data_IF_463780020935
#
_entry.id   IF_463780020935
#
_cell.length_a   1.000
_cell.length_b   1.000
_cell.length_c   1.000
_cell.angle_alpha   90.00
_cell.angle_beta   90.00
_cell.angle_gamma   90.00
#
_symmetry.space_group_name_H-M   'P 1'
#
loop_
_entity.id
_entity.type
_entity.pdbx_description
1 polymer ?
#
# COMPACT_ATOMS: atom_id res chain seq x y z
N UNK A 1 -54.50 34.85 -18.65
CA UNK A 1 -53.94 33.91 -17.91
C UNK A 1 -53.01 34.17 -16.95
N UNK A 2 -53.71 34.27 -15.94
CA UNK A 2 -52.90 34.67 -14.68
C UNK A 2 -51.33 33.97 -14.55
N UNK A 3 -50.24 34.64 -14.64
CA UNK A 3 -49.05 34.13 -14.08
C UNK A 3 -48.63 33.83 -12.73
N UNK A 4 -48.82 32.75 -11.83
CA UNK A 4 -48.58 32.79 -10.39
C UNK A 4 -46.83 32.97 -10.56
N UNK A 5 -46.81 34.82 -9.94
CA UNK A 5 -45.65 34.96 -9.62
C UNK A 5 -44.72 34.30 -8.30
N UNK A 6 -43.63 33.91 -8.76
CA UNK A 6 -42.78 33.02 -7.43
C UNK A 6 -42.02 33.96 -6.35
N UNK A 7 -42.60 34.42 -4.90
CA UNK A 7 -42.12 35.08 -3.67
C UNK A 7 -41.11 34.78 -3.46
N UNK A 8 -40.15 35.62 -3.45
CA UNK A 8 -39.29 35.81 -2.37
C UNK A 8 -39.00 34.73 -1.41
N UNK A 9 -39.92 35.01 -0.62
CA UNK A 9 -40.11 33.97 0.70
C UNK A 9 -39.71 32.31 0.19
N UNK A 10 -40.84 32.39 -1.06
CA UNK A 10 -40.40 30.36 -1.44
C UNK A 10 -39.23 30.60 -2.06
N UNK A 11 -38.62 31.09 -2.58
CA UNK A 11 -37.24 30.96 -3.04
C UNK A 11 -36.54 30.62 -2.29
N UNK A 12 -36.46 31.69 -1.10
CA UNK A 12 -35.45 31.66 0.37
C UNK A 12 -35.52 30.26 0.92
N UNK A 13 -36.89 29.50 1.51
CA UNK A 13 -37.32 28.35 1.85
C UNK A 13 -37.06 27.78 1.29
N UNK A 14 -36.89 27.46 -0.05
CA UNK A 14 -36.25 26.36 -1.20
C UNK A 14 -34.91 26.17 -0.85
N UNK A 15 -34.05 27.75 -0.67
CA UNK A 15 -32.55 27.45 -1.09
C UNK A 15 -32.05 26.94 0.74
N UNK A 16 -32.68 27.25 1.51
CA UNK A 16 -32.64 27.17 3.11
C UNK A 16 -32.26 25.31 3.37
N UNK A 17 -33.94 24.46 2.30
CA UNK A 17 -34.14 23.30 2.99
C UNK A 17 -32.64 22.33 1.81
N UNK A 18 -32.52 22.92 0.86
CA UNK A 18 -31.09 22.50 -0.22
C UNK A 18 -30.29 22.45 0.36
N UNK A 19 -29.75 23.83 1.47
CA UNK A 19 -28.53 23.82 2.01
C UNK A 19 -28.25 23.14 3.10
N UNK A 20 -29.21 23.10 3.99
CA UNK A 20 -29.71 21.97 5.27
C UNK A 20 -29.21 20.29 4.50
N UNK A 21 -29.98 20.26 3.40
CA UNK A 21 -29.47 18.75 2.96
C UNK A 21 -28.53 18.76 2.35
N UNK A 22 -27.70 19.64 1.58
CA UNK A 22 -26.18 19.34 1.52
C UNK A 22 -25.48 19.45 2.52
N UNK A 23 -25.40 19.93 3.50
CA UNK A 23 -24.78 19.99 4.92
C UNK A 23 -24.52 18.82 5.08
N UNK A 24 -25.98 17.67 5.25
CA UNK A 24 -25.70 16.44 5.61
C UNK A 24 -25.10 15.42 4.92
N UNK A 25 -25.31 16.11 3.62
CA UNK A 25 -25.18 14.96 2.95
C UNK A 25 -23.94 14.87 1.86
N UNK A 26 -22.77 15.74 2.00
CA UNK A 26 -21.72 16.19 1.87
C UNK A 26 -20.40 15.03 2.61
N UNK A 27 -20.79 15.44 4.33
CA UNK A 27 -20.16 14.73 4.85
C UNK A 27 -20.29 12.77 4.78
N UNK A 28 -21.67 12.41 4.82
CA UNK A 28 -21.70 11.34 4.84
C UNK A 28 -21.48 10.76 3.46
N UNK A 29 -21.73 11.38 2.53
CA UNK A 29 -20.70 10.78 1.31
C UNK A 29 -19.45 10.68 0.94
N UNK A 30 -18.80 11.54 1.19
CA UNK A 30 -17.56 11.68 1.81
C UNK A 30 -17.05 9.89 2.69
N UNK A 31 -17.72 9.88 3.48
CA UNK A 31 -17.54 8.56 4.09
C UNK A 31 -17.87 7.42 3.71
N UNK A 32 -18.90 7.29 2.82
CA UNK A 32 -19.03 6.28 2.03
C UNK A 32 -18.14 5.41 0.77
N UNK A 33 -18.06 7.03 0.35
CA UNK A 33 -16.80 7.06 -0.67
C UNK A 33 -15.50 6.14 -0.42
N UNK A 34 -15.12 6.81 0.95
CA UNK A 34 -13.89 6.36 1.32
C UNK A 34 -14.02 4.90 2.06
N UNK A 35 -15.20 4.43 2.15
CA UNK A 35 -15.57 2.94 2.74
C UNK A 35 -15.18 1.96 1.29
N UNK A 36 -16.02 2.51 0.47
CA UNK A 36 -15.75 2.05 -1.22
C UNK A 36 -14.40 2.11 -1.97
N UNK A 37 -13.72 3.05 -1.86
CA UNK A 37 -12.21 2.54 -1.63
C UNK A 37 -11.42 1.88 -0.91
N UNK A 38 -11.94 1.67 0.56
CA UNK A 38 -11.15 0.77 1.41
C UNK A 38 -11.89 -0.37 0.85
N UNK A 39 -12.88 -0.74 0.75
CA UNK A 39 -13.29 -2.48 -0.03
C UNK A 39 -12.11 -2.46 -1.27
N UNK A 40 -12.32 -1.68 -2.01
CA UNK A 40 -11.58 -2.11 -3.63
C UNK A 40 -9.93 -1.79 -2.97
N UNK A 41 -9.32 -1.63 -2.14
CA UNK A 41 -7.61 -1.75 -1.74
C UNK A 41 -7.74 -2.95 -1.20
N UNK A 42 -8.58 -3.46 -0.28
CA UNK A 42 -8.47 -4.97 0.21
C UNK A 42 -8.68 -6.12 -0.94
N UNK A 43 -9.99 -5.93 -1.52
CA UNK A 43 -10.06 -6.51 -2.97
C UNK A 43 -8.97 -6.77 -4.19
N UNK A 44 -7.97 -5.11 -4.28
CA UNK A 44 -6.95 -5.57 -4.66
C UNK A 44 -5.43 -5.92 -3.97
N UNK A 45 -5.98 -5.68 -2.87
CA UNK A 45 -4.73 -6.50 -2.47
C UNK A 45 -5.13 -7.73 -2.36
N UNK A 46 -6.19 -8.35 -1.52
CA UNK A 46 -6.61 -9.77 -2.08
C UNK A 46 -5.77 -10.60 -3.90
N UNK A 47 -6.22 -9.94 -4.66
CA UNK A 47 -5.98 -10.50 -6.06
C UNK A 47 -4.35 -10.47 -6.13
N UNK A 48 -3.41 -9.58 -5.38
CA UNK A 48 -2.22 -9.63 -5.23
C UNK A 48 -1.38 -10.72 -4.79
N UNK A 49 -2.33 -11.01 -3.38
CA UNK A 49 -1.94 -11.72 -2.17
C UNK A 49 -2.30 -13.43 -3.47
N UNK A 50 -3.50 -13.63 -3.81
CA UNK A 50 -3.59 -14.72 -4.47
C UNK A 50 -2.74 -14.69 -5.62
N UNK A 51 -1.98 -13.25 -6.52
CA UNK A 51 -1.01 -13.56 -7.72
C UNK A 51 0.37 -14.56 -6.57
N UNK A 52 0.38 -14.14 -5.71
CA UNK A 52 2.21 -14.64 -4.90
C UNK A 52 1.67 -16.45 -4.89
N UNK A 53 0.50 -15.98 -3.82
CA UNK A 53 0.21 -17.65 -3.53
C UNK A 53 0.38 -18.83 -4.98
N UNK A 54 -0.26 -18.08 -5.85
CA UNK A 54 0.08 -18.97 -7.94
C UNK A 54 1.62 -18.82 -8.10
N UNK A 55 2.59 -17.94 -7.70
CA UNK A 55 3.87 -17.49 -8.41
C UNK A 55 4.57 -18.84 -7.45
N UNK A 56 3.80 -18.82 -6.20
CA UNK A 56 4.51 -20.10 -5.81
C UNK A 56 4.48 -21.33 -5.70
N UNK A 57 3.08 -21.76 -6.01
CA UNK A 57 3.27 -22.87 -6.63
C UNK A 57 3.63 -23.39 -8.50
N UNK A 58 3.92 -22.38 -8.98
CA UNK A 58 4.49 -22.77 -10.34
C UNK A 58 6.20 -22.45 -10.13
N UNK A 59 6.55 -22.34 -9.27
CA UNK A 59 8.39 -21.97 -8.73
C UNK A 59 8.70 -22.62 -7.35
N UNK A 60 8.18 -24.09 -7.99
CA UNK A 60 9.00 -25.01 -6.91
C UNK A 60 8.55 -24.92 -5.58
N UNK A 61 7.13 -23.82 -4.77
CA UNK A 61 6.60 -23.68 -3.68
C UNK A 61 7.78 -22.63 -3.48
N UNK A 62 8.25 -22.06 -3.86
CA UNK A 62 9.05 -21.10 -3.19
C UNK A 62 8.87 -19.53 -3.66
N UNK A 63 8.68 -18.87 -1.81
CA UNK A 63 8.45 -17.30 -1.93
C UNK A 63 9.35 -16.79 -3.50
N UNK A 64 8.59 -15.32 -3.92
CA UNK A 64 9.31 -14.52 -4.53
C UNK A 64 10.21 -13.88 -3.72
N UNK A 65 11.11 -13.19 -5.11
CA UNK A 65 12.48 -12.48 -4.67
C UNK A 65 11.79 -11.30 -4.40
N UNK A 66 12.53 -10.73 -3.32
CA UNK A 66 12.13 -9.22 -2.71
C UNK A 66 12.00 -7.87 -3.48
N UNK A 67 13.40 -8.08 -3.80
CA UNK A 67 14.34 -6.85 -5.01
C UNK A 67 15.14 -7.87 -5.68
N UNK A 68 16.11 -7.65 -6.92
CA UNK A 68 16.87 -8.20 -7.66
C UNK A 68 17.16 -6.94 -8.41
N UNK A 69 18.78 -7.07 -8.30
CA UNK A 69 19.29 -5.84 -9.23
C UNK A 69 20.28 -6.57 -10.90
N UNK A 70 19.39 -6.60 -11.70
CA UNK A 70 20.56 -7.92 -12.83
C UNK A 70 20.13 -6.79 -14.33
N UNK A 71 21.04 -7.41 -14.76
CA UNK A 71 21.84 -7.38 -16.33
C UNK A 71 20.39 -7.63 -17.40
N UNK A 72 19.85 -6.59 -17.53
CA UNK A 72 18.32 -6.79 -18.69
C UNK A 72 17.20 -5.71 -17.81
N UNK A 73 17.65 -4.67 -17.16
CA UNK A 73 17.05 -3.10 -16.47
C UNK A 73 17.40 -2.35 -18.05
N UNK A 74 15.83 -2.27 -18.88
CA UNK A 74 15.72 -1.10 -19.57
C UNK A 74 15.93 0.53 -18.76
N UNK A 75 16.09 1.04 -19.72
CA UNK A 75 16.08 2.71 -19.46
C UNK A 75 15.76 2.89 -18.30
N UNK A 76 14.05 2.81 -18.08
CA UNK A 76 12.96 3.09 -17.33
C UNK A 76 13.19 2.21 -15.85
N UNK A 77 13.97 1.36 -15.61
CA UNK A 77 13.26 1.21 -14.41
C UNK A 77 14.77 1.06 -13.53
N UNK A 78 16.08 1.32 -14.44
CA UNK A 78 17.17 1.44 -13.55
C UNK A 78 18.51 0.15 -13.19
N UNK A 79 17.47 -1.05 -14.06
CA UNK A 79 18.26 -2.46 -13.76
C UNK A 79 17.38 -2.83 -11.82
N UNK A 80 16.75 -1.91 -11.66
CA UNK A 80 15.41 -2.45 -10.20
C UNK A 80 14.15 -3.07 -11.07
N UNK A 81 14.54 -4.47 -10.48
CA UNK A 81 13.51 -5.28 -9.94
C UNK A 81 12.98 -5.53 -8.64
N UNK A 82 11.48 -5.87 -8.97
CA UNK A 82 11.35 -6.21 -7.46
C UNK A 82 10.36 -7.32 -7.45
N UNK A 83 9.66 -7.77 -6.47
CA UNK A 83 8.04 -8.89 -6.33
C UNK A 83 6.94 -8.60 -7.45
N UNK A 84 6.93 -7.12 -7.54
CA UNK A 84 5.59 -6.56 -7.99
C UNK A 84 5.81 -7.30 -9.47
N UNK A 85 7.14 -7.00 -10.47
CA UNK A 85 7.65 -7.68 -11.72
C UNK A 85 7.23 -9.15 -11.84
N UNK A 86 7.28 -9.92 -10.93
CA UNK A 86 7.20 -11.23 -11.05
C UNK A 86 6.11 -11.76 -10.96
N UNK A 87 4.87 -10.79 -10.07
CA UNK A 87 3.76 -11.26 -9.87
C UNK A 87 2.82 -10.58 -11.17
N UNK A 88 3.39 -9.82 -11.79
CA UNK A 88 3.23 -8.94 -13.26
C UNK A 88 1.74 -10.22 -13.75
N UNK A 89 2.57 -11.08 -13.90
CA UNK A 89 1.91 -11.94 -15.20
C UNK A 89 0.33 -12.74 -14.68
N UNK A 90 0.90 -12.94 -13.29
CA UNK A 90 -0.56 -13.44 -12.59
C UNK A 90 -1.73 -12.42 -12.21
N UNK A 91 -1.33 -11.23 -12.74
CA UNK A 91 -2.51 -9.94 -12.42
C UNK A 91 -2.62 -9.76 -13.40
N UNK A 92 -4.02 -9.13 -13.87
CA UNK A 92 -4.79 -8.74 -15.56
C UNK A 92 -4.47 -7.35 -15.37
N UNK A 93 -3.59 -6.49 -14.66
CA UNK A 93 -4.25 -5.28 -14.63
C UNK A 93 -2.94 -5.09 -13.10
N UNK A 94 -2.22 -4.01 -13.95
CA UNK A 94 -1.15 -3.48 -12.78
C UNK A 94 -1.72 -2.34 -11.70
N UNK A 95 -2.86 -1.65 -11.85
CA UNK A 95 -3.80 -0.98 -10.98
C UNK A 95 -3.97 -2.44 -9.78
N UNK A 96 -4.17 -3.19 -9.62
CA UNK A 96 -4.27 -4.05 -8.65
C UNK A 96 -2.77 -3.66 -7.68
N UNK A 97 -1.82 -3.64 -7.88
CA UNK A 97 -1.13 -3.11 -6.91
C UNK A 97 -0.88 -1.73 -6.28
N UNK A 98 -1.81 -0.73 -6.32
CA UNK A 98 -1.64 0.19 -6.24
C UNK A 98 -3.41 0.55 -5.45
N UNK A 99 -3.70 1.58 -4.11
CA UNK A 99 -4.57 1.77 -3.73
C UNK A 99 -5.49 3.09 -3.89
N UNK A 100 -6.62 2.89 -4.45
CA UNK A 100 -7.53 4.01 -5.31
C UNK A 100 -7.44 5.41 -4.39
N UNK A 101 -6.90 5.11 -2.79
CA UNK A 101 -6.88 6.13 -1.81
C UNK A 101 -5.38 6.63 -2.17
N UNK A 102 -4.45 6.28 -2.59
CA UNK A 102 -3.18 6.65 -3.07
C UNK A 102 -3.25 8.26 -4.02
N UNK A 103 -2.39 8.98 -3.46
CA UNK A 103 -2.52 10.07 -5.15
C UNK A 103 -1.70 9.98 -5.91
N UNK A 104 -2.89 10.50 -7.05
CA UNK A 104 -2.31 9.99 -8.33
C UNK A 104 -1.12 10.66 -8.78
N UNK A 105 -0.07 10.27 -8.97
CA UNK A 105 1.04 10.57 -9.76
C UNK A 105 1.30 10.71 -11.07
N UNK A 106 2.04 11.55 -12.10
CA UNK A 106 2.45 11.80 -12.98
C UNK A 106 3.22 10.43 -13.70
N UNK A 107 4.13 9.80 -12.51
CA UNK A 107 4.75 8.54 -13.00
C UNK A 107 4.15 6.96 -12.92
N UNK A 108 3.05 7.32 -12.83
CA UNK A 108 2.11 6.15 -12.96
C UNK A 108 1.26 5.85 -14.26
N UNK A 109 1.68 6.92 -14.78
CA UNK A 109 1.17 6.74 -16.23
C UNK A 109 1.89 5.62 -17.13
N UNK A 110 1.76 4.73 -18.00
CA UNK A 110 2.31 3.70 -18.68
C UNK A 110 3.33 4.45 -19.67
N UNK A 111 2.83 5.65 -20.33
CA UNK A 111 3.93 6.47 -21.38
C UNK A 111 4.31 7.31 -20.71
N UNK A 112 5.54 7.31 -19.41
CA UNK A 112 5.99 7.75 -18.75
C UNK A 112 7.49 7.05 -18.13
N UNK A 113 8.74 7.17 -18.54
CA UNK A 113 9.81 7.16 -18.73
C UNK A 113 10.10 6.49 -17.24
N UNK A 114 9.62 6.75 -16.32
CA UNK A 114 9.65 6.24 -14.80
C UNK A 114 8.86 5.30 -14.23
N UNK A 115 7.57 4.82 -15.17
CA UNK A 115 6.65 4.26 -15.09
C UNK A 115 7.21 2.59 -14.48
N UNK A 116 8.26 2.12 -14.91
CA UNK A 116 8.87 0.78 -14.85
C UNK A 116 9.88 0.84 -13.44
N UNK A 117 9.96 1.79 -13.15
CA UNK A 117 10.65 2.40 -11.33
C UNK A 117 9.97 1.86 -10.45
N UNK A 118 8.59 3.35 -10.68
CA UNK A 118 7.76 3.58 -10.10
C UNK A 118 6.86 2.59 -9.62
N UNK A 119 6.61 1.72 -10.71
CA UNK A 119 5.68 0.52 -10.75
C UNK A 119 6.15 -0.77 -9.52
N UNK A 120 7.68 -0.98 -9.75
CA UNK A 120 8.57 -1.79 -9.43
C UNK A 120 8.46 -1.06 -7.64
N UNK A 121 9.05 -0.16 -7.17
CA UNK A 121 9.33 0.56 -6.10
C UNK A 121 8.75 0.70 -4.81
N UNK A 122 7.14 1.76 -5.63
CA UNK A 122 6.16 2.09 -5.24
C UNK A 122 4.52 1.41 -5.32
N UNK A 123 4.51 -0.24 -5.20
CA UNK A 123 3.40 -0.89 -5.08
C UNK A 123 2.77 -0.41 -3.63
N UNK A 124 1.29 -0.10 -3.10
CA UNK A 124 0.68 0.22 -2.03
C UNK A 124 1.06 -0.77 -0.72
N UNK A 125 1.44 -2.14 -1.15
CA UNK A 125 1.62 -2.73 -0.37
C UNK A 125 3.06 -3.42 -0.41
N UNK A 126 3.48 -3.57 0.84
CA UNK A 126 4.71 -3.62 1.12
C UNK A 126 5.17 -5.54 1.59
N UNK A 127 6.12 -6.33 1.06
CA UNK A 127 6.45 -7.56 1.13
C UNK A 127 7.02 -7.72 2.55
N UNK A 128 6.83 -8.78 3.17
CA UNK A 128 7.58 -8.93 4.54
C UNK A 128 8.75 -9.91 3.93
N UNK A 129 9.52 -9.17 4.08
CA UNK A 129 11.06 -9.65 2.97
C UNK A 129 12.09 -10.09 4.07
N UNK A 130 11.83 -9.30 4.95
CA UNK A 130 13.11 -9.98 6.09
C UNK A 130 13.05 -11.63 6.39
N UNK A 131 11.78 -12.03 6.34
CA UNK A 131 11.06 -13.59 7.05
C UNK A 131 11.04 -14.55 5.76
N UNK A 132 10.22 -13.91 4.67
CA UNK A 132 9.76 -14.73 3.15
C UNK A 132 11.02 -14.94 3.00
N UNK A 133 12.16 -14.60 2.72
CA UNK A 133 13.12 -14.06 2.04
C UNK A 133 14.65 -14.47 2.84
N UNK A 134 15.84 -14.60 1.72
CA UNK A 134 17.35 -14.39 2.21
C UNK A 134 17.93 -13.40 1.84
N UNK A 135 18.26 -12.19 2.73
CA UNK A 135 19.00 -11.08 2.11
C UNK A 135 20.41 -11.58 1.77
N UNK A 136 21.02 -10.70 1.11
CA UNK A 136 22.88 -10.83 0.44
C UNK A 136 23.51 -10.75 1.52
N UNK A 137 23.20 -9.49 2.10
CA UNK A 137 23.92 -9.16 3.17
C UNK A 137 23.24 -9.37 4.23
N UNK A 138 23.54 -10.57 5.05
CA UNK A 138 23.33 -11.14 6.30
C UNK A 138 23.49 -10.33 7.32
N UNK A 139 24.54 -9.45 7.49
CA UNK A 139 25.12 -8.55 8.23
C UNK A 139 24.38 -7.27 8.35
N UNK A 140 23.84 -6.79 7.12
CA UNK A 140 22.94 -5.78 7.00
C UNK A 140 22.01 -5.77 5.94
N UNK A 141 21.52 -6.56 6.81
CA UNK A 141 19.75 -7.18 6.05
C UNK A 141 19.06 -5.97 5.40
N UNK A 142 18.59 -5.06 6.32
CA UNK A 142 18.06 -3.72 5.83
C UNK A 142 18.59 -3.20 4.41
N UNK A 143 20.08 -3.18 4.28
CA UNK A 143 20.46 -2.46 2.99
C UNK A 143 21.20 -3.91 1.93
N UNK A 144 20.66 -4.68 2.29
CA UNK A 144 21.12 -6.00 0.93
C UNK A 144 20.20 -5.29 -0.12
N UNK A 145 20.73 -5.60 -1.04
CA UNK A 145 20.39 -5.21 -3.08
C UNK A 145 19.13 -6.39 -2.91
N UNK A 146 19.48 -7.65 -2.57
CA UNK A 146 18.91 -8.66 -3.43
C UNK A 146 18.68 -9.53 -2.16
N UNK A 147 17.50 -10.09 -2.29
CA UNK A 147 16.70 -10.74 -1.59
C UNK A 147 15.84 -12.30 -1.68
N UNK A 148 16.70 -13.49 -1.42
CA UNK A 148 16.00 -14.51 -2.17
C UNK A 148 15.10 -15.58 -1.83
N UNK A 149 13.80 -15.50 -2.40
CA UNK A 149 12.70 -16.25 -2.10
C UNK A 149 13.14 -17.55 -1.30
N UNK A 150 12.17 -17.85 0.28
CA UNK A 150 12.46 -19.49 0.92
C UNK A 150 11.60 -20.19 0.38
N UNK A 151 12.25 -21.63 0.37
CA UNK A 151 10.82 -22.21 0.42
C UNK A 151 9.79 -22.11 1.28
N UNK A 152 8.40 -22.17 0.86
CA UNK A 152 6.86 -21.87 1.39
C UNK A 152 7.17 -22.89 2.64
N UNK A 153 7.76 -24.47 2.85
CA UNK A 153 7.79 -24.86 3.89
C UNK A 153 8.36 -24.32 5.15
N UNK A 154 9.17 -23.00 5.29
CA UNK A 154 9.65 -22.45 6.21
C UNK A 154 8.66 -21.78 7.06
N UNK A 155 7.58 -21.68 6.48
CA UNK A 155 6.16 -20.94 7.43
C UNK A 155 5.31 -22.44 7.52
N UNK A 156 5.42 -22.45 8.83
CA UNK A 156 4.80 -23.34 9.35
C UNK A 156 3.35 -22.58 9.97
N UNK A 157 3.02 -21.27 10.17
CA UNK A 157 1.93 -20.78 10.83
C UNK A 157 0.91 -19.66 9.91
N UNK A 158 0.83 -20.07 8.40
CA UNK A 158 0.52 -19.42 7.35
C UNK A 158 -0.72 -18.79 7.19
N UNK A 159 -1.69 -18.87 8.47
CA UNK A 159 -2.60 -18.21 8.39
C UNK A 159 -2.58 -16.83 9.93
N UNK A 160 -1.47 -17.28 10.10
CA UNK A 160 -0.84 -15.87 11.22
C UNK A 160 0.51 -15.09 10.16
N UNK A 161 1.45 -15.58 9.48
CA UNK A 161 2.35 -14.92 9.03
C UNK A 161 1.89 -14.09 8.23
N UNK A 162 2.20 -12.64 8.06
CA UNK A 162 2.41 -11.89 6.76
C UNK A 162 2.90 -12.19 5.46
N UNK A 163 2.22 -11.99 4.84
CA UNK A 163 2.57 -11.76 3.50
C UNK A 163 2.65 -10.25 2.90
N UNK A 164 1.74 -9.52 3.33
CA UNK A 164 1.90 -8.30 2.56
C UNK A 164 1.07 -7.45 3.13
N UNK A 165 1.32 -5.96 3.63
CA UNK A 165 1.05 -5.24 4.36
C UNK A 165 0.24 -3.73 3.56
N UNK A 166 -0.25 -3.17 4.18
CA UNK A 166 -0.24 -1.71 3.45
C UNK A 166 1.44 -0.70 3.98
N UNK A 167 1.57 -0.36 2.64
CA UNK A 167 3.55 0.34 3.12
C UNK A 167 3.05 1.65 2.31
N UNK A 168 3.82 2.69 3.32
CA UNK A 168 3.79 4.02 2.72
C UNK A 168 5.58 4.39 2.86
N UNK A 169 6.19 5.37 1.83
CA UNK A 169 7.38 6.07 1.79
C UNK A 169 6.81 7.37 2.50
N UNK A 170 7.32 7.44 4.06
CA UNK A 170 7.41 8.94 4.19
C UNK A 170 8.59 9.71 4.05
N UNK A 171 8.32 10.39 2.91
CA UNK A 171 9.71 10.96 2.25
C UNK A 171 9.37 12.33 2.33
N UNK A 172 10.41 13.37 3.11
CA UNK A 172 10.16 14.81 3.21
C UNK A 172 11.33 15.31 2.86
N UNK A 173 11.14 16.33 1.59
CA UNK A 173 12.49 16.73 0.83
C UNK A 173 12.37 17.33 -0.41
N UNK A 174 13.16 17.80 -1.31
CA UNK A 174 13.06 18.68 -2.27
C UNK A 174 13.99 18.21 -3.69
N UNK A 175 13.58 18.00 -4.49
CA UNK A 175 14.23 18.15 -6.17
C UNK A 175 15.44 16.81 -6.55
N UNK A 176 15.19 16.33 -7.45
CA UNK A 176 15.80 15.71 -8.63
C UNK A 176 15.56 13.58 -8.85
N UNK A 177 14.91 13.64 -9.64
CA UNK A 177 14.18 11.97 -9.83
C UNK A 177 13.55 11.53 -8.61
N UNK A 178 12.72 12.32 -7.61
CA UNK A 178 12.44 11.86 -6.23
C UNK A 178 11.52 13.30 -5.54
N UNK A 179 10.59 13.76 -6.78
CA UNK A 179 9.61 14.37 -6.44
C UNK A 179 8.72 13.93 -5.29
N UNK A 180 7.93 14.49 -4.25
CA UNK A 180 6.54 14.02 -3.45
C UNK A 180 6.42 12.71 -3.79
N UNK A 181 7.51 11.33 -3.07
CA UNK A 181 7.02 9.86 -3.27
C UNK A 181 6.25 9.60 -1.07
N UNK A 182 6.05 11.54 -1.01
CA UNK A 182 5.08 11.07 0.65
C UNK A 182 3.83 10.60 -0.41
N UNK A 183 3.56 9.77 0.99
CA UNK A 183 2.33 8.79 0.81
C UNK A 183 1.62 7.58 -0.37
N UNK A 184 3.04 7.76 -1.14
CA UNK A 184 3.25 6.53 -2.43
C UNK A 184 3.87 4.92 -1.41
N UNK A 185 2.92 3.82 -1.98
CA UNK A 185 3.44 2.77 -1.09
C UNK A 185 4.95 2.20 -1.55
N UNK A 186 5.73 1.98 -0.83
CA UNK A 186 6.93 0.52 -0.15
C UNK A 186 6.37 -0.81 -0.75
N UNK A 187 7.41 -1.45 -2.00
CA UNK A 187 7.78 -2.63 -2.11
C UNK A 187 8.13 -3.08 -1.11
N UNK A 188 8.48 -2.72 0.51
CA UNK A 188 8.82 -3.89 1.32
C UNK A 188 8.31 -3.54 2.44
N UNK A 189 8.39 -4.03 3.56
CA UNK A 189 7.86 -3.96 5.51
C UNK A 189 8.63 -5.02 5.76
N UNK A 190 9.01 -3.84 7.37
CA UNK A 190 9.92 -4.74 7.94
C UNK A 190 9.18 -5.16 9.52
N UNK A 191 9.83 -6.10 9.85
CA UNK A 191 9.22 -6.51 11.22
C UNK A 191 9.47 -5.40 12.74
N UNK A 192 8.87 -6.11 13.90
CA UNK A 192 8.99 -4.73 14.43
C UNK A 192 10.37 -4.67 15.73
N UNK A 193 11.13 -5.29 14.99
CA UNK A 193 12.39 -5.70 15.69
C UNK A 193 13.56 -4.15 15.08
N UNK A 194 13.14 -4.10 14.03
CA UNK A 194 13.93 -3.45 12.88
C UNK A 194 13.00 -1.29 13.02
N UNK A 195 11.82 -1.78 13.91
CA UNK A 195 11.41 -0.22 13.78
C UNK A 195 12.30 0.59 14.58
N UNK A 196 12.00 1.92 14.28
CA UNK A 196 12.86 3.20 15.01
C UNK A 196 12.22 4.30 15.84
N UNK A 197 12.83 4.69 16.55
CA UNK A 197 12.58 6.21 17.33
C UNK A 197 10.96 6.13 17.81
N UNK A 198 10.62 7.59 18.92
CA UNK A 198 9.12 7.89 18.70
C UNK A 198 8.86 9.04 17.86
N UNK A 199 7.41 9.12 17.62
CA UNK A 199 6.86 10.46 16.85
C UNK A 199 7.96 12.05 17.08
N UNK A 200 7.92 12.36 15.36
CA UNK A 200 7.14 11.98 14.55
C UNK A 200 7.31 11.16 13.52
N UNK A 201 6.12 10.48 12.80
CA UNK A 201 6.59 9.04 12.35
C UNK A 201 7.24 9.32 10.96
N UNK A 202 8.33 8.39 11.12
CA UNK A 202 9.42 8.14 9.50
C UNK A 202 9.02 6.75 8.99
N UNK A 203 9.89 6.91 7.73
CA UNK A 203 9.59 5.36 7.40
C UNK A 203 9.60 4.34 7.99
N UNK A 204 10.92 4.37 8.81
CA UNK A 204 11.29 3.27 10.29
C UNK A 204 10.52 3.37 11.04
N UNK A 205 9.74 4.21 11.26
CA UNK A 205 9.33 4.01 12.62
C UNK A 205 7.53 2.86 12.96
N UNK A 206 7.42 2.43 11.80
CA UNK A 206 6.47 1.31 11.89
C UNK A 206 7.03 0.11 10.90
N UNK A 207 8.57 0.61 10.39
CA UNK A 207 9.04 -0.86 9.27
C UNK A 207 7.93 -0.15 7.74
N UNK A 208 7.87 0.34 7.53
CA UNK A 208 7.39 1.34 6.47
C UNK A 208 5.79 0.93 6.68
N UNK A 209 4.91 -0.21 7.31
CA UNK A 209 3.48 0.44 7.74
C UNK A 209 2.59 1.07 8.11
N UNK A 210 1.98 1.63 7.26
CA UNK A 210 0.76 2.84 7.27
C UNK A 210 -0.71 2.59 6.89
N UNK A 211 -1.25 3.14 7.82
CA UNK A 211 -2.56 2.63 7.51
C UNK A 211 -3.36 3.80 6.30
N UNK A 212 -3.18 3.36 4.97
CA UNK A 212 -4.37 4.21 4.37
C UNK A 212 -5.52 4.96 4.25
N UNK A 213 -6.50 4.07 5.11
CA UNK A 213 -8.13 4.87 5.66
C UNK A 213 -8.41 4.88 6.51
N UNK A 214 -9.02 5.77 6.77
CA UNK A 214 -9.24 6.28 8.30
C UNK A 214 -8.33 6.70 8.72
N UNK A 215 -7.20 6.77 8.71
CA UNK A 215 -6.15 7.67 9.74
C UNK A 215 -5.58 8.69 9.21
N UNK A 216 -5.10 9.74 9.78
CA UNK A 216 -4.54 10.94 9.22
C UNK A 216 -2.90 11.07 9.93
N UNK A 217 -2.01 11.80 9.05
CA UNK A 217 -0.85 11.99 9.34
C UNK A 217 -1.01 13.22 10.05
N UNK A 218 -0.63 13.40 11.40
CA UNK A 218 0.01 15.06 11.84
C UNK A 218 1.12 15.24 12.09
N UNK A 219 1.27 16.27 12.47
CA UNK A 219 3.05 16.66 13.06
C UNK A 219 3.43 15.70 14.30
N UNK A 220 2.52 15.66 15.37
CA UNK A 220 2.65 14.74 16.12
C UNK A 220 2.66 12.95 16.43
N UNK A 221 2.38 12.67 15.25
CA UNK A 221 1.86 11.10 14.96
C UNK A 221 0.74 10.94 13.99
N UNK A 222 0.09 9.63 14.07
CA UNK A 222 -0.82 9.33 13.26
C UNK A 222 -2.11 8.81 14.36
N UNK A 223 -3.02 9.18 13.64
CA UNK A 223 -4.51 9.18 14.18
C UNK A 223 -4.95 8.26 13.58
N UNK A 224 -5.54 7.36 14.59
CA UNK A 224 -6.25 6.30 13.90
C UNK A 224 -6.00 5.36 12.74
N UNK A 225 -6.87 4.95 11.88
CA UNK A 225 -6.83 4.24 10.79
C UNK A 225 -5.98 2.42 11.11
N UNK A 226 -6.65 1.81 9.45
CA UNK A 226 -6.35 0.43 9.97
C UNK A 226 -5.47 0.01 8.42
N UNK A 227 -4.49 -0.67 8.74
CA UNK A 227 -3.62 -0.96 7.44
C UNK A 227 -4.39 -2.27 6.95
N UNK A 228 -4.47 -2.24 5.82
CA UNK A 228 -4.98 -3.69 4.91
C UNK A 228 -3.56 -4.66 5.16
N UNK A 229 -3.86 -6.17 5.46
CA UNK A 229 -2.85 -6.89 5.18
C UNK A 229 -3.39 -8.15 4.72
N UNK A 230 -2.45 -9.28 4.14
CA UNK A 230 -2.31 -10.00 3.57
C UNK A 230 -1.88 -11.48 4.41
N UNK A 231 -2.49 -12.70 4.41
CA UNK A 231 -1.54 -13.80 5.43
C UNK A 231 -1.01 -14.33 4.48
N UNK A 232 -0.13 -15.23 4.58
CA UNK A 232 0.56 -16.47 3.82
C UNK A 232 -0.60 -17.49 3.01
N UNK A 233 -1.43 -17.39 3.86
CA UNK A 233 -2.46 -18.26 3.42
C UNK A 233 -3.32 -17.42 2.23
N UNK A 234 -3.18 -16.13 1.81
CA UNK A 234 -3.84 -15.00 1.44
C UNK A 234 -5.13 -14.35 1.85
N UNK A 235 -5.51 -14.99 3.18
CA UNK A 235 -6.38 -13.95 3.78
C UNK A 235 -6.85 -13.02 4.02
N UNK A 236 -7.44 -11.76 3.79
CA UNK A 236 -7.37 -10.35 4.02
C UNK A 236 -7.85 -9.95 5.60
N UNK A 237 -6.95 -9.28 6.15
CA UNK A 237 -7.34 -8.71 7.44
C UNK A 237 -7.47 -7.02 7.58
N UNK A 238 -8.14 -6.32 8.15
CA UNK A 238 -7.91 -5.02 8.78
C UNK A 238 -7.26 -5.09 10.04
N UNK A 239 -5.86 -4.10 10.52
CA UNK A 239 -5.29 -5.09 11.58
C UNK A 239 -4.88 -2.96 11.99
N UNK A 240 -4.88 -2.40 13.34
CA UNK A 240 -4.44 -1.08 13.98
C UNK A 240 -2.81 -1.43 13.90
N UNK A 241 -1.89 -0.40 13.28
CA UNK A 241 -0.70 -0.17 14.22
C UNK A 241 0.10 -1.20 15.14
N UNK A 242 -1.05 -0.81 15.94
CA UNK A 242 -0.27 -1.54 17.61
C UNK A 242 -0.68 -2.85 17.95
N UNK A 243 -1.64 -3.47 16.59
CA UNK A 243 -1.85 -4.94 16.43
C UNK A 243 -1.16 -5.13 15.37
N UNK A 244 0.04 -5.16 15.06
CA UNK A 244 0.95 -4.97 13.81
C UNK A 244 2.54 -5.33 14.92
N UNK A 245 2.51 -4.35 15.81
CA UNK A 245 3.56 -4.56 16.92
C UNK A 245 3.95 -5.76 17.31
N UNK A 246 3.10 -6.60 17.03
CA UNK A 246 3.46 -8.20 17.51
C UNK A 246 4.17 -8.82 16.68
N UNK A 247 5.38 -9.62 17.44
CA UNK A 247 6.94 -10.23 16.42
C UNK A 247 6.05 -11.76 15.98
N UNK A 248 4.99 -12.35 16.47
CA UNK A 248 4.32 -13.57 16.11
C UNK A 248 3.58 -13.44 14.64
N UNK A 249 3.11 -12.10 14.04
CA UNK A 249 2.74 -12.05 12.73
C UNK A 249 3.86 -12.35 11.79
N UNK A 250 4.94 -11.38 12.01
CA UNK A 250 6.42 -11.32 11.02
C UNK A 250 7.31 -12.44 11.10
N UNK A 251 7.53 -13.17 11.63
CA UNK A 251 8.68 -14.14 12.28
C UNK A 251 7.64 -15.45 12.74
N UNK A 252 9.04 -16.40 12.68
CA UNK A 252 8.20 -17.67 13.71
C UNK A 252 9.37 -17.61 15.02
#
# INVERSE_FOLDING_TARGET
MKKYGFTLIELLVVIAIIAILAAILFPVFAQARERARQTTCASNLRQVAMAGLMYVQDYDETFFHGSYWGRGGSAGNLGFYTWTWLLRPYTRSAQVFWCPNEPEVEYRKPDNEFYDYVFSRNPAWGYNVLYLTTPSDPEYPLESQYYWGKPYAVVQRPTEILLFVESITLQRGRVGFSGVYGQLGYYQVFPPRTWQGAPPLTPFSYGRVFPRHFGRLRPDGYDGGFANVAFVDGHIKAMTLDALRRAELWEE
#
